data_IF_454880797743
#
_entry.id   IF_454880797743
#
_cell.length_a   1.000
_cell.length_b   1.000
_cell.length_c   1.000
_cell.angle_alpha   90.00
_cell.angle_beta   90.00
_cell.angle_gamma   90.00
#
_symmetry.space_group_name_H-M   'P 1'
#
loop_
_entity.id
_entity.type
_entity.pdbx_description
1 polymer ?
#
# COMPACT_ATOMS: atom_id res chain seq x y z
N UNK A 1 7.32 2.64 29.39
CA UNK A 1 5.80 3.71 30.00
C UNK A 1 6.07 4.84 29.48
N UNK A 2 6.04 5.19 28.74
CA UNK A 2 6.28 6.53 28.22
C UNK A 2 5.09 7.54 28.72
N UNK A 3 5.29 8.41 29.67
CA UNK A 3 4.30 9.24 30.57
C UNK A 3 3.61 10.01 29.43
N UNK A 4 2.46 10.32 29.52
CA UNK A 4 1.63 11.34 29.32
C UNK A 4 1.64 12.19 28.37
N UNK A 5 2.12 11.13 26.80
CA UNK A 5 1.73 11.72 25.64
C UNK A 5 0.42 11.20 25.44
N UNK A 6 -0.53 11.89 25.50
CA UNK A 6 -1.93 11.61 24.89
C UNK A 6 -1.99 11.18 23.68
N UNK A 7 -2.13 9.60 23.64
CA UNK A 7 -2.08 9.47 22.39
C UNK A 7 -3.06 9.57 21.04
N UNK A 8 -4.26 10.88 21.80
CA UNK A 8 -4.77 11.56 19.92
C UNK A 8 -3.95 12.51 19.98
N UNK A 9 -2.84 13.05 20.58
CA UNK A 9 -1.64 13.77 20.02
C UNK A 9 -0.93 12.91 18.95
N UNK A 10 -0.58 12.06 19.83
CA UNK A 10 0.29 11.14 18.63
C UNK A 10 -0.36 10.98 17.18
N UNK A 11 -1.72 10.42 17.01
CA UNK A 11 -2.48 10.52 15.80
C UNK A 11 -2.43 11.76 15.56
N UNK A 12 -2.74 12.68 16.34
CA UNK A 12 -3.29 14.51 15.56
C UNK A 12 -1.67 14.95 15.30
N UNK A 13 -0.55 14.66 15.38
CA UNK A 13 0.60 14.55 15.14
C UNK A 13 1.19 13.81 13.72
N UNK A 14 0.94 12.40 13.57
CA UNK A 14 1.02 11.89 12.53
C UNK A 14 -0.15 12.49 11.29
N UNK A 15 -1.40 12.74 11.82
CA UNK A 15 -2.39 13.35 10.66
C UNK A 15 -1.23 14.94 10.20
N UNK A 16 -1.03 15.70 11.08
CA UNK A 16 -0.31 16.76 10.53
C UNK A 16 0.64 16.44 9.98
N UNK A 17 1.33 15.26 10.15
CA UNK A 17 2.86 14.80 9.44
C UNK A 17 2.34 14.38 7.94
N UNK A 18 1.11 13.24 7.62
CA UNK A 18 0.96 13.16 6.82
C UNK A 18 -0.03 14.18 5.85
N UNK A 19 -0.61 15.31 6.13
CA UNK A 19 -0.25 16.82 5.71
C UNK A 19 0.59 16.87 4.89
N UNK A 20 1.49 17.70 5.95
CA UNK A 20 2.56 18.16 5.20
C UNK A 20 3.27 17.03 4.07
N UNK A 21 3.29 15.68 4.31
CA UNK A 21 4.33 14.66 3.61
C UNK A 21 2.74 14.96 1.97
N UNK A 22 1.73 15.06 1.97
CA UNK A 22 0.99 14.70 0.68
C UNK A 22 1.41 16.17 0.02
N UNK A 23 1.15 17.57 0.81
CA UNK A 23 1.89 18.60 -0.04
C UNK A 23 3.06 18.48 -0.48
N UNK A 24 4.23 17.89 0.32
CA UNK A 24 5.43 18.09 -0.42
C UNK A 24 5.39 17.17 -1.29
N UNK A 25 4.91 16.12 -1.55
CA UNK A 25 4.46 15.14 -2.94
C UNK A 25 3.98 15.85 -3.82
N UNK A 26 2.95 16.48 -3.42
CA UNK A 26 1.78 17.62 -4.57
C UNK A 26 3.38 18.89 -5.54
N UNK A 27 3.90 18.83 -4.45
CA UNK A 27 5.10 19.42 -5.03
C UNK A 27 6.81 19.22 -5.52
N UNK A 28 6.58 18.30 -5.37
CA UNK A 28 7.90 17.28 -5.56
C UNK A 28 8.00 17.19 -6.89
N UNK A 29 9.07 17.64 -7.99
CA UNK A 29 9.32 17.30 -8.99
C UNK A 29 9.87 15.57 -9.41
N UNK A 30 10.27 14.77 -7.96
CA UNK A 30 11.77 14.04 -8.15
C UNK A 30 10.46 12.79 -7.03
N UNK A 31 10.81 11.80 -7.56
CA UNK A 31 10.73 10.38 -6.54
C UNK A 31 11.31 10.68 -5.34
N UNK A 32 10.68 10.33 -4.04
CA UNK A 32 10.48 10.70 -2.84
C UNK A 32 11.28 9.56 -2.15
N UNK A 33 12.54 10.00 -1.97
CA UNK A 33 13.64 9.25 -1.39
C UNK A 33 13.48 9.17 0.17
N UNK A 34 12.65 9.82 0.50
CA UNK A 34 12.51 10.24 2.22
C UNK A 34 10.96 9.02 2.54
N UNK A 35 10.12 8.93 1.12
CA UNK A 35 9.16 7.94 1.36
C UNK A 35 8.61 6.73 2.31
N UNK A 36 9.86 5.88 1.92
CA UNK A 36 10.13 4.45 2.80
C UNK A 36 10.33 4.53 4.00
N UNK A 37 11.28 6.08 4.43
CA UNK A 37 12.13 5.97 5.83
C UNK A 37 10.58 6.52 6.60
N UNK A 38 9.66 7.42 6.18
CA UNK A 38 8.54 7.84 6.88
C UNK A 38 7.37 6.49 7.13
N UNK A 39 7.35 5.54 6.35
CA UNK A 39 6.92 4.76 6.09
C UNK A 39 7.09 3.62 7.12
N UNK A 40 8.25 3.42 7.45
CA UNK A 40 9.18 2.71 8.61
C UNK A 40 8.92 3.48 9.88
N UNK A 41 9.24 4.93 10.00
CA UNK A 41 9.04 5.42 11.12
C UNK A 41 7.28 5.22 11.80
N UNK A 42 6.58 5.61 10.63
CA UNK A 42 5.01 5.42 10.86
C UNK A 42 4.57 4.21 11.41
N UNK A 43 5.17 2.98 10.79
CA UNK A 43 5.24 2.02 11.41
C UNK A 43 5.33 1.49 12.66
N UNK A 44 6.82 2.03 12.96
CA UNK A 44 7.38 1.98 14.11
C UNK A 44 6.28 2.64 15.52
N UNK A 45 5.61 3.84 15.01
CA UNK A 45 4.41 4.10 15.71
C UNK A 45 3.64 3.40 15.99
N UNK A 46 2.89 3.17 15.39
CA UNK A 46 1.57 2.24 15.11
C UNK A 46 2.08 0.78 15.79
N UNK A 47 3.31 0.39 15.64
CA UNK A 47 3.36 -0.94 16.42
C UNK A 47 3.19 -0.74 18.14
N UNK A 48 4.12 0.32 18.23
CA UNK A 48 3.93 0.80 19.89
C UNK A 48 2.79 0.94 20.47
N UNK A 49 1.54 1.48 19.26
CA UNK A 49 0.76 1.26 19.86
C UNK A 49 -0.38 0.15 20.17
N UNK A 50 0.30 -0.67 19.28
CA UNK A 50 -0.87 -2.46 18.96
C UNK A 50 -0.26 -3.32 20.21
N UNK A 51 1.42 -3.11 20.69
CA UNK A 51 1.52 -3.94 21.54
C UNK A 51 1.59 -3.48 23.14
N UNK A 52 0.68 -2.42 23.31
CA UNK A 52 0.70 -1.87 24.50
C UNK A 52 -0.55 -2.36 25.50
N UNK A 53 -1.46 -3.35 24.40
CA UNK A 53 -2.79 -3.64 24.38
C UNK A 53 -3.21 -4.74 25.66
N UNK A 54 -2.59 -5.10 26.48
CA UNK A 54 -2.59 -5.36 27.74
C UNK A 54 -3.14 -4.34 28.83
N UNK A 55 -3.14 -3.32 28.44
CA UNK A 55 -3.57 -2.49 29.16
C UNK A 55 -5.05 -1.56 28.69
N UNK A 56 -6.14 -2.21 29.58
CA UNK A 56 -7.71 -1.76 29.18
C UNK A 56 -7.29 0.06 28.79
N UNK A 57 -7.30 0.33 27.63
CA UNK A 57 -6.74 1.50 27.29
C UNK A 57 -8.31 2.36 27.55
N UNK A 58 -8.76 2.86 28.08
CA UNK A 58 -10.07 4.43 27.99
C UNK A 58 -9.90 4.93 26.43
N UNK A 59 -10.30 4.29 26.11
CA UNK A 59 -10.87 5.77 24.81
C UNK A 59 -9.72 5.51 23.77
N UNK A 60 -9.47 4.31 23.03
CA UNK A 60 -8.87 3.93 21.40
C UNK A 60 -10.28 3.92 20.75
N UNK A 61 -10.24 5.06 19.84
CA UNK A 61 -11.04 5.04 18.65
C UNK A 61 -10.50 3.81 17.95
N UNK A 62 -10.28 3.00 18.17
CA UNK A 62 -10.33 1.36 16.92
C UNK A 62 -10.10 1.62 15.58
N UNK A 63 -11.21 2.66 15.63
CA UNK A 63 -11.86 3.19 13.82
C UNK A 63 -10.57 3.58 13.10
N UNK A 64 -9.81 4.92 14.14
CA UNK A 64 -8.78 5.99 13.94
C UNK A 64 -7.59 4.51 13.40
N UNK A 65 -7.25 4.20 14.78
CA UNK A 65 -5.96 3.31 14.37
C UNK A 65 -6.49 2.10 13.17
N UNK A 66 -7.57 1.68 13.33
CA UNK A 66 -7.73 0.83 11.80
C UNK A 66 -7.71 1.57 10.42
N UNK A 67 -7.57 2.89 10.31
CA UNK A 67 -7.88 4.06 9.39
C UNK A 67 -6.44 4.24 8.68
N UNK A 68 -5.79 4.40 9.95
CA UNK A 68 -4.30 4.72 9.85
C UNK A 68 -3.47 3.68 9.23
N UNK A 69 -3.53 2.09 10.25
CA UNK A 69 -3.01 0.99 9.19
C UNK A 69 -3.68 0.77 7.55
N UNK A 70 -4.67 1.19 7.24
CA UNK A 70 -4.73 0.88 6.28
C UNK A 70 -4.18 2.16 5.44
N UNK A 71 -4.13 3.52 5.56
CA UNK A 71 -3.38 4.55 5.03
C UNK A 71 -1.52 4.15 4.68
N UNK A 72 -1.29 3.28 6.02
CA UNK A 72 0.05 3.26 6.31
C UNK A 72 0.55 2.18 4.61
N UNK A 73 -0.90 1.33 5.03
CA UNK A 73 -0.39 -0.39 3.83
C UNK A 73 -1.03 0.26 2.22
N UNK A 74 -1.54 1.77 2.06
CA UNK A 74 -1.67 2.24 0.99
C UNK A 74 -0.54 2.96 0.77
N UNK A 75 0.48 3.34 1.44
CA UNK A 75 1.70 3.80 1.13
C UNK A 75 2.97 2.87 1.24
N UNK A 76 2.53 1.68 1.53
CA UNK A 76 3.89 0.35 1.26
C UNK A 76 3.09 0.17 -0.08
N UNK A 77 1.97 0.06 -0.66
CA UNK A 77 1.53 -0.48 -1.95
C UNK A 77 2.27 0.69 -2.99
N UNK A 78 1.95 1.98 -2.88
CA UNK A 78 2.55 2.97 -3.59
C UNK A 78 4.35 2.66 -3.69
N UNK A 79 4.98 2.72 -2.84
CA UNK A 79 6.16 2.17 -3.37
C UNK A 79 6.65 0.50 -3.74
N UNK A 80 5.58 -0.19 -3.86
CA UNK A 80 4.94 -1.61 -4.01
C UNK A 80 5.60 -2.52 -3.56
N UNK A 81 6.00 -2.20 -1.86
CA UNK A 81 6.11 -2.82 -1.38
C UNK A 81 4.68 -3.77 -0.80
N UNK A 82 4.28 -4.92 -1.42
CA UNK A 82 2.80 -5.15 -1.71
C UNK A 82 2.86 -6.42 -0.46
N UNK A 83 3.89 -7.01 0.33
CA UNK A 83 4.13 -7.53 1.12
C UNK A 83 3.58 -6.92 2.90
N UNK A 84 4.70 -5.87 2.54
CA UNK A 84 4.06 -5.09 3.52
C UNK A 84 2.72 -4.74 4.11
N UNK A 85 2.29 -4.00 2.98
CA UNK A 85 0.92 -3.58 2.84
C UNK A 85 -0.22 -4.36 3.55
N UNK A 86 0.04 -5.95 2.77
CA UNK A 86 -0.51 -6.89 3.53
C UNK A 86 -0.44 -7.45 4.69
N UNK A 87 0.92 -7.01 4.76
CA UNK A 87 0.95 -7.57 6.84
C UNK A 87 0.66 -6.36 7.42
N UNK A 88 0.50 -4.96 6.95
CA UNK A 88 -0.01 -4.03 7.37
C UNK A 88 -1.63 -4.46 7.67
N UNK A 89 -2.63 -4.51 6.94
CA UNK A 89 -3.51 -4.94 6.53
C UNK A 89 -4.17 -6.01 7.43
N UNK A 90 -3.20 -7.27 7.58
CA UNK A 90 -3.25 -8.43 8.64
C UNK A 90 -3.49 -7.68 9.98
N UNK A 91 -2.72 -6.39 10.16
CA UNK A 91 -2.91 -6.19 11.54
C UNK A 91 -4.27 -5.54 12.37
N UNK A 92 -4.87 -4.88 10.60
CA UNK A 92 -6.16 -3.89 11.11
C UNK A 92 -6.93 -4.86 10.97
N UNK A 93 -7.49 -6.12 10.23
CA UNK A 93 -8.34 -7.39 10.46
C UNK A 93 -8.11 -7.99 11.95
N UNK A 94 -7.31 -7.97 12.74
CA UNK A 94 -6.81 -8.64 13.56
C UNK A 94 -7.58 -7.78 14.83
N UNK A 95 -7.33 -6.74 14.82
CA UNK A 95 -8.17 -5.72 15.55
C UNK A 95 -9.93 -5.74 15.81
N UNK A 96 -10.18 -5.52 14.56
CA UNK A 96 -11.49 -5.71 13.77
C UNK A 96 -12.04 -6.81 14.67
N UNK A 97 -10.93 -7.59 14.03
CA UNK A 97 -12.02 -9.33 14.73
C UNK A 97 -12.10 -8.95 16.41
N UNK A 98 -10.93 -8.85 16.93
CA UNK A 98 -11.14 -8.91 18.24
C UNK A 98 -12.25 -7.87 19.15
N UNK A 99 -12.52 -6.92 18.20
CA UNK A 99 -13.51 -5.46 18.69
C UNK A 99 -14.64 -5.64 17.99
N UNK A 100 -14.63 -6.25 16.49
CA UNK A 100 -16.54 -6.61 16.54
C UNK A 100 -17.12 -7.70 17.08
N UNK A 101 -17.98 -7.81 17.72
CA UNK A 101 -19.38 -8.82 18.32
C UNK A 101 -19.23 -10.05 17.17
N UNK A 102 -19.62 -9.57 15.82
CA UNK A 102 -20.37 -10.30 14.77
C UNK A 102 -19.30 -10.42 13.89
N UNK A 103 -19.30 -11.60 13.17
CA UNK A 103 -18.12 -11.56 11.80
C UNK A 103 -18.47 -10.45 10.56
N UNK A 104 -17.52 -10.00 10.23
CA UNK A 104 -17.22 -8.65 9.22
C UNK A 104 -18.08 -9.20 8.05
N UNK A 105 -18.60 -10.27 7.67
CA UNK A 105 -19.38 -10.68 6.61
C UNK A 105 -20.85 -10.53 7.00
N UNK A 106 -21.33 -10.30 8.19
CA UNK A 106 -22.50 -10.36 8.81
C UNK A 106 -23.31 -8.71 9.23
N UNK A 107 -24.63 -8.35 8.84
CA UNK A 107 -24.69 -6.99 9.98
C UNK A 107 -25.25 -7.57 10.84
N UNK A 108 -25.42 -7.02 11.82
CA UNK A 108 -26.21 -7.00 13.05
C UNK A 108 -27.31 -5.62 12.91
N UNK A 109 -28.91 -6.53 13.40
CA UNK A 109 -29.95 -5.40 12.85
C UNK A 109 -29.93 -4.09 14.36
N UNK A 110 -28.91 -4.33 14.92
CA UNK A 110 -28.97 -2.99 16.36
C UNK A 110 -28.17 -3.04 16.34
N UNK A 111 -26.73 -2.78 15.37
CA UNK A 111 -24.95 -2.11 15.96
C UNK A 111 -25.01 -1.14 16.20
N UNK A 112 -24.18 -0.86 17.26
CA UNK A 112 -23.91 0.73 17.79
C UNK A 112 -22.86 0.84 16.56
N UNK A 113 -22.67 2.85 16.61
CA UNK A 113 -22.36 4.03 15.61
C UNK A 113 -20.63 3.17 15.67
N UNK A 114 -19.98 3.24 16.55
CA UNK A 114 -18.34 2.60 17.06
C UNK A 114 -18.60 1.40 15.73
N UNK A 115 -19.35 0.23 16.02
CA UNK A 115 -18.75 -1.02 15.49
C UNK A 115 -19.16 -0.58 14.18
N UNK A 116 -20.52 0.25 13.49
CA UNK A 116 -20.11 0.19 12.12
C UNK A 116 -19.28 0.93 11.59
N UNK A 117 -18.69 1.99 11.70
CA UNK A 117 -18.11 2.93 11.86
C UNK A 117 -16.22 2.11 12.03
N UNK A 118 -16.57 1.13 12.64
CA UNK A 118 -15.34 0.14 12.55
C UNK A 118 -15.20 -1.03 11.61
N UNK A 119 -16.42 -1.16 11.35
CA UNK A 119 -17.02 -2.69 9.86
C UNK A 119 -16.92 -1.64 8.37
N UNK A 120 -16.91 -0.18 8.32
CA UNK A 120 -16.54 0.94 7.35
C UNK A 120 -15.21 1.04 7.36
N UNK A 121 -14.33 0.84 8.19
CA UNK A 121 -12.73 0.91 7.77
C UNK A 121 -12.53 -0.34 7.71
N UNK A 122 -12.72 -1.65 7.84
CA UNK A 122 -12.64 -2.70 7.71
C UNK A 122 -12.56 -3.07 6.19
N UNK A 123 -13.93 -2.42 5.75
CA UNK A 123 -14.24 -2.97 4.36
C UNK A 123 -13.41 -2.23 3.42
N UNK A 124 -12.60 -1.34 4.15
CA UNK A 124 -12.04 -0.31 2.82
C UNK A 124 -10.61 -0.70 3.09
N UNK A 125 -9.83 -1.38 4.28
CA UNK A 125 -8.90 -2.30 4.37
C UNK A 125 -9.12 -3.58 3.23
N UNK A 126 -10.83 -4.52 3.17
CA UNK A 126 -10.58 -5.32 2.39
C UNK A 126 -10.48 -4.87 1.13
N UNK A 127 -10.97 -4.17 0.70
CA UNK A 127 -10.80 -3.74 -0.64
C UNK A 127 -9.48 -3.12 -1.22
N UNK A 128 -8.54 -2.53 -0.19
CA UNK A 128 -7.47 -2.08 -0.32
C UNK A 128 -6.51 -3.64 -0.21
N UNK A 129 -6.89 -4.61 0.26
CA UNK A 129 -6.00 -5.91 0.33
C UNK A 129 -6.44 -6.71 -1.16
N UNK A 130 -8.04 -6.87 -1.63
CA UNK A 130 -8.29 -7.27 -3.05
C UNK A 130 -7.02 -6.19 -4.38
N UNK A 131 -7.27 -5.22 -3.78
CA UNK A 131 -6.04 -4.44 -5.06
C UNK A 131 -4.72 -4.78 -4.90
N UNK A 132 -4.41 -5.12 -3.67
CA UNK A 132 -2.87 -5.66 -3.24
C UNK A 132 -2.97 -6.81 -4.05
N UNK A 133 -3.31 -7.99 -4.08
CA UNK A 133 -3.45 -9.45 -4.46
C UNK A 133 -3.94 -9.48 -5.93
N UNK A 134 -4.36 -8.63 -6.30
CA UNK A 134 -4.72 -8.35 -8.06
C UNK A 134 -3.13 -7.83 -8.60
N UNK A 135 -3.30 -6.36 -7.90
CA UNK A 135 -1.82 -5.85 -8.56
C UNK A 135 0.01 -6.93 -8.54
N UNK A 136 -0.43 -7.19 -7.50
CA UNK A 136 0.59 -8.74 -7.23
C UNK A 136 0.76 -9.86 -8.08
N UNK A 137 -0.40 -10.68 -8.92
CA UNK A 137 -0.67 -11.60 -9.75
C UNK A 137 -0.52 -10.80 -10.69
N UNK A 138 -0.69 -9.70 -11.44
CA UNK A 138 -0.37 -8.53 -12.63
C UNK A 138 0.86 -8.64 -12.54
N UNK A 139 1.86 -8.58 -11.35
CA UNK A 139 3.46 -8.14 -11.28
C UNK A 139 3.90 -9.51 -12.16
N UNK A 140 3.56 -10.29 -11.22
CA UNK A 140 4.32 -11.60 -11.33
C UNK A 140 3.64 -12.31 -12.68
N UNK A 141 2.91 -12.35 -13.28
CA UNK A 141 2.84 -12.28 -14.53
C UNK A 141 3.27 -11.80 -15.66
N UNK A 142 3.47 -10.60 -15.73
CA UNK A 142 4.27 -9.73 -16.39
C UNK A 142 5.64 -10.16 -16.32
N UNK A 143 5.99 -9.97 -14.77
CA UNK A 143 7.56 -10.44 -14.61
C UNK A 143 8.15 -11.73 -15.34
N UNK A 144 7.02 -12.64 -15.49
CA UNK A 144 7.50 -13.99 -15.87
C UNK A 144 7.53 -13.75 -17.29
N UNK A 145 6.29 -13.03 -18.10
CA UNK A 145 6.13 -13.11 -19.48
C UNK A 145 7.54 -11.90 -20.04
N UNK A 146 8.65 -11.02 -19.18
CA UNK A 146 9.23 -10.68 -19.74
C UNK A 146 10.77 -11.12 -19.44
N UNK A 147 10.25 -11.87 -18.48
CA UNK A 147 11.96 -13.20 -18.17
C UNK A 147 11.84 -14.23 -19.48
N UNK A 148 11.04 -14.15 -20.37
CA UNK A 148 11.05 -14.92 -21.40
C UNK A 148 11.84 -14.74 -22.48
N UNK A 149 13.46 -15.46 -23.17
CA UNK A 149 14.07 -14.45 -23.39
C UNK A 149 13.70 -13.75 -24.87
N UNK A 150 13.22 -14.68 -25.41
CA UNK A 150 12.49 -14.46 -27.10
C UNK A 150 11.06 -13.64 -27.01
N UNK A 151 10.79 -12.61 -26.07
CA UNK A 151 9.81 -11.90 -26.47
C UNK A 151 9.56 -11.24 -28.14
N UNK A 152 8.96 -11.16 -28.97
CA UNK A 152 8.87 -10.55 -29.93
C UNK A 152 8.67 -9.06 -29.70
N UNK A 153 8.68 -8.33 -30.80
CA UNK A 153 8.24 -6.90 -30.05
C UNK A 153 6.85 -6.17 -30.29
N UNK A 154 5.88 -6.94 -30.48
CA UNK A 154 4.27 -7.07 -30.40
C UNK A 154 3.93 -7.64 -28.89
N UNK A 155 4.68 -8.20 -28.38
CA UNK A 155 4.44 -9.28 -26.80
C UNK A 155 5.51 -7.89 -26.07
N UNK A 156 6.23 -7.36 -26.59
CA UNK A 156 7.28 -6.37 -25.55
C UNK A 156 6.36 -4.91 -25.63
N UNK A 157 6.11 -4.70 -26.76
CA UNK A 157 4.85 -3.26 -26.51
C UNK A 157 3.44 -3.89 -25.76
N UNK A 158 3.09 -4.84 -25.85
CA UNK A 158 2.18 -5.05 -24.82
C UNK A 158 2.38 -5.28 -23.44
N UNK A 159 3.64 -6.08 -23.21
CA UNK A 159 4.10 -5.92 -22.03
C UNK A 159 4.61 -4.51 -21.40
N UNK A 160 4.90 -3.82 -22.18
CA UNK A 160 5.27 -2.19 -21.69
C UNK A 160 4.06 -1.33 -21.10
N UNK A 161 2.71 -1.76 -21.77
CA UNK A 161 1.62 -0.82 -21.43
C UNK A 161 1.00 -2.12 -20.25
N UNK A 162 1.25 -3.01 -20.15
CA UNK A 162 1.00 -3.94 -18.47
C UNK A 162 2.04 -3.24 -17.62
N UNK A 163 3.40 -3.01 -17.84
CA UNK A 163 4.59 -2.10 -16.84
C UNK A 163 3.76 -0.93 -16.45
N UNK A 164 3.36 0.08 -17.82
CA UNK A 164 3.03 1.43 -17.68
C UNK A 164 1.32 1.59 -16.27
N UNK A 165 0.52 0.80 -16.49
CA UNK A 165 -0.68 0.41 -15.78
C UNK A 165 -0.48 -0.25 -14.26
N UNK A 166 0.82 -1.34 -14.16
CA UNK A 166 1.37 -1.61 -12.70
C UNK A 166 2.30 -0.12 -12.50
N UNK A 167 3.02 0.57 -13.07
CA UNK A 167 3.38 2.16 -12.31
C UNK A 167 2.38 3.14 -11.92
N UNK A 168 1.17 3.35 -12.50
CA UNK A 168 0.43 4.12 -12.47
C UNK A 168 -0.57 3.71 -11.17
N UNK A 169 -0.24 2.55 -10.61
CA UNK A 169 -0.76 1.82 -8.72
C UNK A 169 0.09 1.98 -7.98
N UNK A 170 1.40 1.85 -8.12
CA UNK A 170 2.94 1.63 -7.97
C UNK A 170 3.79 3.18 -8.38
N UNK A 171 3.16 4.21 -8.29
CA UNK A 171 4.01 5.01 -9.03
C UNK A 171 5.35 5.57 -8.57
N UNK A 172 5.59 4.97 -6.73
CA UNK A 172 6.55 5.01 -6.26
C UNK A 172 7.48 3.85 -6.14
N UNK A 173 7.46 2.86 -7.44
CA UNK A 173 7.95 1.80 -7.31
C UNK A 173 9.50 1.89 -8.11
N UNK A 174 10.19 1.82 -7.35
CA UNK A 174 11.71 1.41 -8.17
C UNK A 174 11.94 0.45 -9.17
N UNK A 175 11.15 -0.78 -8.44
CA UNK A 175 11.33 -2.27 -9.09
C UNK A 175 10.64 -1.90 -10.55
N UNK A 176 9.64 -1.79 -10.66
CA UNK A 176 8.86 -1.45 -11.47
C UNK A 176 9.23 -0.46 -12.68
N UNK A 177 9.71 0.72 -11.99
CA UNK A 177 10.05 1.35 -12.75
C UNK A 177 11.72 1.00 -13.72
N UNK A 178 12.47 -0.05 -13.11
CA UNK A 178 13.67 -0.45 -13.75
C UNK A 178 13.44 -1.87 -14.96
N UNK A 179 11.98 -2.33 -14.77
CA UNK A 179 11.47 -3.00 -15.31
C UNK A 179 10.44 -2.68 -16.64
N UNK A 180 10.41 -1.29 -16.69
CA UNK A 180 9.65 -0.69 -17.78
C UNK A 180 11.01 -0.31 -18.26
N UNK A 181 11.89 0.38 -17.79
CA UNK A 181 13.07 1.12 -18.76
C UNK A 181 14.02 -0.39 -19.50
N UNK A 182 13.72 -1.60 -18.53
CA UNK A 182 14.45 -2.57 -19.06
C UNK A 182 13.64 -3.09 -20.60
N UNK A 183 12.27 -2.94 -20.39
CA UNK A 183 11.20 -3.90 -21.64
C UNK A 183 11.39 -2.31 -22.06
N UNK A 184 11.68 -0.97 -22.19
CA UNK A 184 11.06 0.03 -23.44
C UNK A 184 13.29 -0.30 -24.07
N UNK A 185 14.04 -0.66 -23.50
CA UNK A 185 15.19 -1.09 -23.97
C UNK A 185 15.25 -2.18 -25.12
N UNK A 186 14.77 -2.69 -24.49
CA UNK A 186 14.64 -4.17 -25.34
C UNK A 186 13.71 -3.76 -26.67
N UNK A 187 12.95 -3.19 -26.64
CA UNK A 187 11.72 -2.73 -27.49
C UNK A 187 12.92 -2.03 -28.63
N UNK A 188 13.89 -1.04 -28.21
CA UNK A 188 14.48 -0.12 -29.27
C UNK A 188 15.37 -1.22 -29.75
N UNK A 189 16.50 -2.25 -28.88
CA UNK A 189 17.21 -3.45 -30.06
C UNK A 189 16.28 -4.02 -30.72
N UNK A 190 15.07 -4.09 -30.52
CA UNK A 190 15.00 -4.88 -31.95
C UNK A 190 14.37 -4.02 -33.66
N UNK A 191 13.54 -2.93 -33.22
CA UNK A 191 13.21 -1.85 -33.89
C UNK A 191 15.08 -1.73 -34.75
N UNK A 192 16.11 -1.70 -34.15
CA UNK A 192 17.47 -1.59 -34.73
C UNK A 192 17.93 -2.38 -35.36
N UNK A 193 17.72 -3.52 -35.03
CA UNK A 193 17.74 -4.82 -35.67
C UNK A 193 16.87 -5.02 -37.15
N UNK A 194 16.10 -5.18 -36.80
CA UNK A 194 14.75 -4.62 -38.25
C UNK A 194 15.03 -3.91 -39.47
N UNK A 195 16.12 -2.97 -39.14
CA UNK A 195 16.13 -2.23 -39.60
C UNK A 195 17.81 -2.12 -40.32
N UNK A 196 18.59 -2.99 -40.16
CA UNK A 196 19.61 -3.73 -40.45
C UNK A 196 19.86 -4.79 -42.02
N UNK A 197 18.33 -5.44 -41.96
CA UNK A 197 17.97 -6.22 -42.76
C UNK A 197 17.42 -5.72 -44.20
N UNK A 198 17.51 -5.03 -44.27
CA UNK A 198 17.04 -4.18 -45.29
C UNK A 198 17.48 -3.70 -46.48
#
# INVERSE_FOLDING_TARGET
CLGDYDLSSAILEMQALRTRILTKILESRTPLRWFPGFLVAWQNLLSFIGECGDIQFPSIDFVEYCRELTALANGWKLIGDVAQARSTLGKCFEVTRRNLKVPLAETAPFEDDDSQALRCAARSAKKLLLDCVAFQSSLDRTKELFGRHEAPAHVLSSLSKDFWTLIREAPFSVELAIFLAQCLMKQRQFALAGNLDC
#
